data_IF_934483640251
#
_entry.id   IF_934483640251
#
_cell.length_a   1.000
_cell.length_b   1.000
_cell.length_c   1.000
_cell.angle_alpha   90.00
_cell.angle_beta   90.00
_cell.angle_gamma   90.00
#
_symmetry.space_group_name_H-M   'P 1'
#
loop_
_entity.id
_entity.type
_entity.pdbx_description
1 polymer ?
#
# COMPACT_ATOMS: atom_id res chain seq x y z
N UNK A 1 69.66 65.67 8.96
CA UNK A 1 70.43 64.79 7.84
C UNK A 1 69.25 63.51 8.29
N UNK A 2 68.46 63.11 7.65
CA UNK A 2 67.57 61.87 8.32
C UNK A 2 67.41 61.37 9.53
N UNK A 3 66.02 61.91 9.62
CA UNK A 3 65.14 60.76 10.59
C UNK A 3 64.93 59.50 9.88
N UNK A 4 65.31 58.62 10.46
CA UNK A 4 64.95 56.73 10.57
C UNK A 4 63.52 56.58 10.79
N UNK A 5 62.93 56.38 9.87
CA UNK A 5 61.66 55.55 9.51
C UNK A 5 61.45 54.70 10.29
N UNK A 6 60.57 54.74 10.73
CA UNK A 6 59.18 53.32 11.41
C UNK A 6 59.83 52.12 11.41
N UNK A 7 59.84 51.14 12.25
CA UNK A 7 59.35 49.82 12.66
C UNK A 7 57.74 49.57 11.99
N UNK A 8 57.43 48.61 11.47
CA UNK A 8 56.18 47.98 11.36
C UNK A 8 56.20 46.32 9.92
N UNK A 9 56.80 45.54 11.11
CA UNK A 9 56.25 44.16 10.80
C UNK A 9 55.20 44.15 11.06
N UNK A 10 54.46 43.80 9.71
CA UNK A 10 52.54 43.17 9.63
C UNK A 10 53.16 42.22 8.31
N UNK A 11 53.07 40.95 8.03
CA UNK A 11 52.65 39.93 7.34
C UNK A 11 50.83 40.42 7.22
N UNK A 12 50.77 40.29 6.15
CA UNK A 12 49.22 40.71 5.66
C UNK A 12 48.82 39.05 5.80
N UNK A 13 47.86 39.03 7.30
CA UNK A 13 47.08 37.66 7.25
C UNK A 13 46.58 37.26 5.85
N UNK A 14 47.20 36.14 5.64
CA UNK A 14 46.58 34.90 4.79
C UNK A 14 45.20 34.33 5.36
N UNK A 15 44.17 35.70 4.72
CA UNK A 15 43.11 34.86 5.41
C UNK A 15 42.81 33.34 3.91
N UNK A 16 42.46 32.62 4.09
CA UNK A 16 42.48 30.97 3.67
C UNK A 16 40.88 31.32 3.39
N UNK A 17 41.18 31.61 1.69
CA UNK A 17 40.23 31.33 0.54
C UNK A 17 39.20 30.40 1.31
N UNK A 18 37.85 30.82 1.77
CA UNK A 18 37.21 29.76 1.85
C UNK A 18 37.06 28.80 0.81
N UNK A 19 37.33 27.56 0.66
CA UNK A 19 37.43 26.62 -0.62
C UNK A 19 36.13 26.68 -1.15
N UNK A 20 35.63 27.54 -1.78
CA UNK A 20 33.75 27.54 -2.41
C UNK A 20 33.94 26.16 -3.24
N UNK A 21 34.74 25.79 -3.79
CA UNK A 21 34.65 24.57 -4.85
C UNK A 21 34.37 23.63 -3.84
N UNK A 22 34.91 22.89 -2.74
CA UNK A 22 34.80 22.07 -1.75
C UNK A 22 33.15 22.15 -1.37
N UNK A 23 33.11 23.19 -0.87
CA UNK A 23 31.68 23.19 -0.55
C UNK A 23 30.70 23.26 -1.07
N UNK A 24 30.86 23.61 -2.47
CA UNK A 24 29.67 23.18 -3.33
C UNK A 24 29.36 21.79 -4.08
N UNK A 25 30.17 21.26 -3.92
CA UNK A 25 30.47 19.67 -3.75
C UNK A 25 29.78 18.78 -2.55
N UNK A 26 29.81 19.19 -1.50
CA UNK A 26 29.04 18.75 -0.52
C UNK A 26 27.41 19.12 -0.79
N UNK A 27 27.27 20.43 -1.21
CA UNK A 27 26.02 20.57 -1.40
C UNK A 27 25.56 19.85 -2.52
N UNK A 28 26.23 20.07 -3.88
CA UNK A 28 25.54 19.14 -4.76
C UNK A 28 24.98 17.46 -4.53
N UNK A 29 26.19 16.77 -3.74
CA UNK A 29 26.10 15.55 -2.83
C UNK A 29 24.68 15.54 -2.34
N UNK A 30 24.91 15.86 -1.36
CA UNK A 30 23.51 16.20 -0.43
C UNK A 30 21.73 16.34 -1.59
N UNK A 31 21.91 16.89 -1.98
CA UNK A 31 20.89 17.10 -3.37
C UNK A 31 20.57 15.75 -4.03
N UNK A 32 21.77 15.39 -4.36
CA UNK A 32 21.37 14.04 -5.04
C UNK A 32 21.07 12.93 -4.06
N UNK A 33 21.52 12.91 -2.79
CA UNK A 33 21.23 12.04 -1.36
C UNK A 33 19.61 12.38 -1.53
N UNK A 34 18.78 13.69 -1.34
CA UNK A 34 17.72 13.54 -1.24
C UNK A 34 16.86 13.62 -2.39
N UNK A 35 17.09 13.45 -3.73
CA UNK A 35 17.13 13.16 -5.28
C UNK A 35 16.62 11.63 -4.91
N UNK A 36 17.71 10.80 -4.21
CA UNK A 36 17.39 9.52 -4.92
C UNK A 36 16.52 8.64 -3.80
N UNK A 37 15.96 9.64 -2.32
CA UNK A 37 15.84 8.98 -1.52
C UNK A 37 14.65 9.00 -2.06
N UNK A 38 13.73 9.58 -2.62
CA UNK A 38 12.31 9.89 -2.90
C UNK A 38 11.82 8.86 -3.41
N UNK A 39 12.39 7.96 -4.46
CA UNK A 39 12.40 7.32 -5.29
C UNK A 39 11.08 5.82 -5.07
N UNK A 40 11.05 5.73 -3.67
CA UNK A 40 9.96 4.86 -3.42
C UNK A 40 9.03 4.98 -2.51
N UNK A 41 8.11 6.12 -2.90
CA UNK A 41 6.17 5.77 -3.34
C UNK A 41 5.92 4.64 -3.81
N UNK A 42 5.87 3.70 -2.91
CA UNK A 42 5.39 2.06 -3.41
C UNK A 42 3.93 1.97 -4.33
N UNK A 43 3.89 2.22 -5.29
CA UNK A 43 2.98 2.14 -6.09
C UNK A 43 2.24 0.09 -5.72
N UNK A 44 1.55 0.80 -4.44
CA UNK A 44 1.12 -0.31 -4.27
C UNK A 44 -0.62 0.03 -4.91
N UNK A 45 -1.08 -1.10 -5.65
CA UNK A 45 -2.10 -0.93 -6.45
C UNK A 45 -3.04 0.15 -5.76
N UNK A 46 -3.47 0.65 -6.04
CA UNK A 46 -4.85 1.59 -5.36
C UNK A 46 -5.84 1.01 -5.48
N UNK A 47 -6.13 0.44 -4.64
CA UNK A 47 -7.38 -0.56 -4.42
C UNK A 47 -8.16 0.40 -4.10
N UNK A 48 -8.98 1.09 -4.14
CA UNK A 48 -10.19 1.92 -4.34
C UNK A 48 -11.14 0.34 -3.62
N UNK A 49 -11.65 -0.06 -2.71
CA UNK A 49 -12.35 -0.33 -1.44
C UNK A 49 -13.56 0.89 -1.71
N UNK A 50 -14.51 0.32 -2.73
CA UNK A 50 -16.10 1.48 -2.57
C UNK A 50 -15.84 1.27 -1.35
N UNK A 51 -16.05 2.22 -0.49
CA UNK A 51 -16.66 2.74 0.33
C UNK A 51 -18.21 2.34 0.01
N UNK A 52 -19.18 1.50 -0.44
CA UNK A 52 -20.34 1.39 -0.64
C UNK A 52 -20.79 2.12 1.22
N UNK A 53 -21.43 2.84 0.65
CA UNK A 53 -22.92 3.20 1.49
C UNK A 53 -23.95 1.95 0.66
N UNK A 54 -23.63 0.72 1.89
CA UNK A 54 -24.25 -0.61 1.24
C UNK A 54 -25.75 -0.45 1.42
N UNK A 55 -25.70 0.03 0.53
CA UNK A 55 -27.68 -0.25 -0.22
C UNK A 55 -26.90 -1.93 -0.16
N UNK A 56 -27.67 -2.70 0.84
CA UNK A 56 -27.38 -4.22 0.81
C UNK A 56 -27.59 -4.81 -0.88
N UNK A 57 -26.75 -4.93 -1.44
CA UNK A 57 -27.76 -5.82 -2.44
C UNK A 57 -28.69 -6.33 -2.02
N UNK A 58 -29.38 -6.47 -3.10
CA UNK A 58 -31.04 -7.18 -3.21
C UNK A 58 -30.49 -8.79 -3.04
N UNK A 59 -30.36 -9.42 -2.23
CA UNK A 59 -30.33 -11.02 -2.36
C UNK A 59 -31.40 -11.14 -2.48
N UNK A 60 -32.64 -10.90 -2.61
CA UNK A 60 -33.68 -12.20 -2.81
C UNK A 60 -33.51 -12.51 -4.26
N UNK A 61 -32.47 -12.10 -5.23
CA UNK A 61 -32.11 -12.14 -6.84
C UNK A 61 -31.55 -13.04 -6.93
N UNK A 62 -30.20 -13.49 -5.99
CA UNK A 62 -29.05 -14.16 -6.51
C UNK A 62 -29.34 -15.96 -5.61
N UNK A 63 -28.55 -16.45 -5.46
CA UNK A 63 -28.21 -17.80 -4.79
C UNK A 63 -26.98 -17.31 -3.85
N UNK A 64 -27.33 -17.52 -2.47
CA UNK A 64 -26.20 -17.15 -1.66
C UNK A 64 -26.05 -18.02 -0.99
N UNK A 65 -24.24 -18.01 -0.91
CA UNK A 65 -23.56 -19.11 -0.36
C UNK A 65 -22.89 -18.09 1.17
N UNK A 66 -22.85 -19.08 2.40
CA UNK A 66 -22.53 -18.38 3.54
C UNK A 66 -21.72 -18.98 4.39
N UNK A 67 -20.41 -18.71 4.75
CA UNK A 67 -19.19 -19.37 5.28
C UNK A 67 -19.05 -18.87 6.92
N UNK A 68 -19.55 -19.47 7.24
CA UNK A 68 -19.33 -18.79 9.52
C UNK A 68 -18.07 -19.25 9.50
N UNK A 69 -17.16 -18.62 10.74
CA UNK A 69 -16.55 -18.90 11.39
C UNK A 69 -15.56 -20.14 11.74
N UNK A 70 -16.72 -21.15 11.75
CA UNK A 70 -16.00 -22.34 12.15
C UNK A 70 -15.72 -23.39 11.25
N UNK A 71 -16.23 -22.40 9.97
CA UNK A 71 -15.63 -23.09 8.39
C UNK A 71 -16.67 -23.80 7.89
N UNK A 72 -17.94 -23.95 8.44
CA UNK A 72 -19.31 -24.52 8.08
C UNK A 72 -19.80 -23.59 6.98
N UNK A 73 -20.25 -24.29 5.97
CA UNK A 73 -21.05 -23.96 4.94
C UNK A 73 -22.69 -24.07 4.55
N UNK A 74 -22.88 -22.90 4.48
CA UNK A 74 -24.24 -22.82 4.01
C UNK A 74 -24.21 -22.84 2.33
N UNK A 75 -25.70 -23.08 2.02
CA UNK A 75 -26.26 -22.95 0.85
C UNK A 75 -27.51 -22.27 0.98
N UNK A 76 -27.96 -20.99 0.76
CA UNK A 76 -29.19 -20.20 1.23
C UNK A 76 -29.51 -20.78 2.86
N UNK A 77 -30.08 -21.49 3.16
CA UNK A 77 -30.53 -22.14 4.65
C UNK A 77 -29.79 -23.18 4.93
N UNK A 78 -29.02 -24.28 3.95
CA UNK A 78 -28.69 -24.84 4.41
C UNK A 78 -27.43 -25.58 4.84
N UNK A 79 -27.63 -25.97 5.66
CA UNK A 79 -25.85 -26.34 6.21
C UNK A 79 -25.32 -27.74 5.20
N UNK A 80 -24.33 -27.35 4.50
CA UNK A 80 -23.98 -28.41 3.53
C UNK A 80 -22.16 -28.69 4.34
N UNK A 81 -22.03 -30.13 4.52
CA UNK A 81 -20.11 -30.03 4.37
C UNK A 81 -19.54 -30.31 2.85
N UNK A 82 -18.59 -29.95 3.05
CA UNK A 82 -17.61 -29.47 1.70
C UNK A 82 -17.71 -30.57 0.95
N UNK A 83 -17.80 -31.93 1.50
CA UNK A 83 -17.92 -33.06 0.29
C UNK A 83 -19.52 -33.00 -0.16
N UNK A 84 -20.40 -32.29 0.17
CA UNK A 84 -21.49 -32.57 -0.50
C UNK A 84 -22.18 -30.93 -1.19
N UNK A 85 -21.05 -29.78 -0.95
CA UNK A 85 -21.32 -28.65 -1.91
C UNK A 85 -21.10 -28.72 -3.18
N UNK A 86 -20.48 -29.44 -3.40
CA UNK A 86 -20.34 -29.89 -5.34
C UNK A 86 -21.34 -30.49 -5.89
N UNK A 87 -22.21 -31.27 -5.21
CA UNK A 87 -22.93 -32.05 -5.89
C UNK A 87 -24.55 -31.55 -5.55
N UNK A 88 -24.29 -30.76 -4.31
CA UNK A 88 -25.58 -29.82 -4.50
C UNK A 88 -25.71 -28.56 -5.25
N UNK A 89 -24.71 -28.00 -4.93
CA UNK A 89 -24.46 -26.66 -5.97
C UNK A 89 -24.50 -27.11 -7.55
N UNK A 90 -24.26 -27.75 -7.97
CA UNK A 90 -24.41 -28.30 -9.59
C UNK A 90 -25.74 -28.73 -9.41
N UNK A 91 -26.55 -29.43 -8.54
CA UNK A 91 -27.71 -29.58 -8.48
C UNK A 91 -28.84 -28.12 -8.63
N UNK A 92 -28.39 -27.14 -8.05
CA UNK A 92 -29.11 -25.80 -7.54
C UNK A 92 -28.92 -24.76 -8.76
N UNK A 93 -27.67 -25.15 -9.03
CA UNK A 93 -26.58 -23.47 -9.97
C UNK A 93 -26.49 -24.58 -11.49
N UNK A 94 -27.15 -24.41 -12.68
CA UNK A 94 -26.94 -24.56 -13.92
C UNK A 94 -26.34 -23.97 -14.65
N UNK A 95 -25.15 -24.06 -16.04
CA UNK A 95 -24.74 -23.17 -16.60
C UNK A 95 -25.49 -22.54 -17.11
N UNK A 96 -27.17 -22.57 -17.26
CA UNK A 96 -27.83 -21.68 -17.79
C UNK A 96 -28.47 -21.27 -16.82
N UNK A 97 -28.04 -20.72 -15.62
CA UNK A 97 -28.64 -19.87 -14.98
C UNK A 97 -27.68 -18.63 -14.68
N UNK A 98 -28.60 -17.86 -14.91
CA UNK A 98 -27.75 -16.19 -15.50
C UNK A 98 -27.63 -15.61 -13.76
N UNK A 99 -28.10 -16.01 -12.56
CA UNK A 99 -28.40 -15.33 -11.37
C UNK A 99 -26.78 -15.07 -10.98
N UNK A 100 -26.61 -14.39 -10.18
CA UNK A 100 -25.62 -13.83 -9.35
C UNK A 100 -25.63 -14.63 -8.46
N UNK A 101 -24.05 -15.12 -8.08
CA UNK A 101 -23.91 -16.02 -7.08
C UNK A 101 -23.14 -14.89 -5.53
N UNK A 102 -23.84 -14.69 -4.60
CA UNK A 102 -23.58 -14.17 -3.30
C UNK A 102 -22.74 -14.84 -2.25
N UNK A 103 -21.61 -14.58 -2.16
CA UNK A 103 -20.54 -15.06 -1.27
C UNK A 103 -20.58 -14.04 0.41
N UNK A 104 -21.19 -14.24 1.33
CA UNK A 104 -21.46 -13.88 2.87
C UNK A 104 -20.73 -15.08 3.34
N UNK A 105 -19.44 -14.17 4.27
CA UNK A 105 -18.45 -14.40 4.96
C UNK A 105 -18.83 -13.70 6.66
N UNK A 106 -18.63 -14.46 7.47
CA UNK A 106 -18.52 -13.80 9.09
C UNK A 106 -17.15 -13.01 8.63
N UNK A 107 -17.56 -12.00 10.02
CA UNK A 107 -16.65 -11.03 9.74
C UNK A 107 -15.50 -11.21 10.24
N UNK A 108 -15.53 -12.53 11.19
CA UNK A 108 -14.42 -13.35 11.65
C UNK A 108 -13.69 -14.40 10.75
N UNK A 109 -13.90 -14.48 9.75
CA UNK A 109 -13.95 -15.54 8.61
C UNK A 109 -12.87 -15.22 8.67
N UNK A 110 -11.44 -16.76 8.52
CA UNK A 110 -10.10 -15.98 8.09
C UNK A 110 -10.26 -15.59 6.65
N UNK A 111 -9.77 -14.82 5.56
CA UNK A 111 -9.40 -14.79 4.37
C UNK A 111 -9.05 -15.95 3.57
N UNK A 112 -7.83 -17.04 4.31
CA UNK A 112 -8.15 -18.34 3.65
C UNK A 112 -8.86 -19.29 3.59
N UNK A 113 -9.94 -18.95 4.35
CA UNK A 113 -11.28 -19.97 4.30
C UNK A 113 -12.14 -19.13 3.29
N UNK A 114 -11.78 -18.34 2.95
CA UNK A 114 -12.74 -18.15 1.66
C UNK A 114 -12.22 -17.99 -0.24
N UNK A 115 -11.01 -18.52 -0.39
CA UNK A 115 -10.06 -18.64 -1.45
C UNK A 115 -9.16 -19.76 -1.47
#
# INVERSE_FOLDING_TARGET
MKSFDFNGAGSPRALSEINVTSLVDVMTVLLIIFMITTPMIQSGVQVELPKARATAPDLDEGLVITITQDGSVYLEERHLSLSQFDAVFQAVYTKEDERPVFIRGDEQVSYKAVI
#
